data_IF_901251950846
#
_entry.id   IF_901251950846
#
_cell.length_a   1.000
_cell.length_b   1.000
_cell.length_c   1.000
_cell.angle_alpha   90.00
_cell.angle_beta   90.00
_cell.angle_gamma   90.00
#
_symmetry.space_group_name_H-M   'P 1'
#
loop_
_entity.id
_entity.type
_entity.pdbx_description
1 polymer ?
#
# COMPACT_ATOMS: atom_id res chain seq x y z
N UNK A 1 -16.70 -22.98 5.48
CA UNK A 1 -17.20 -21.98 5.63
C UNK A 1 -18.22 -21.36 4.63
N UNK A 2 -19.70 -20.49 5.31
CA UNK A 2 -20.31 -20.20 4.62
C UNK A 2 -20.30 -19.11 3.30
N UNK A 3 -20.64 -19.07 2.66
CA UNK A 3 -20.24 -17.60 1.50
C UNK A 3 -20.23 -16.49 1.81
N UNK A 4 -21.58 -16.48 3.23
CA UNK A 4 -21.99 -15.34 4.04
C UNK A 4 -21.30 -15.30 5.47
N UNK A 5 -20.20 -16.19 5.35
CA UNK A 5 -19.07 -16.11 6.72
C UNK A 5 -18.08 -15.49 6.13
N UNK A 6 -18.01 -16.02 5.01
CA UNK A 6 -16.64 -15.09 3.93
C UNK A 6 -16.63 -13.77 3.35
N UNK A 7 -18.10 -13.10 3.29
CA UNK A 7 -18.54 -12.03 3.18
C UNK A 7 -18.46 -10.89 4.21
N UNK A 8 -18.53 -11.93 5.13
CA UNK A 8 -18.61 -10.49 6.77
C UNK A 8 -16.95 -10.49 7.20
N UNK A 9 -16.18 -11.57 7.08
CA UNK A 9 -14.51 -11.29 7.11
C UNK A 9 -13.70 -9.95 6.34
N UNK A 10 -14.84 -10.26 5.26
CA UNK A 10 -14.15 -9.37 3.91
C UNK A 10 -14.69 -8.00 4.54
N UNK A 11 -15.70 -7.50 4.97
CA UNK A 11 -16.48 -5.98 5.34
C UNK A 11 -15.43 -6.08 6.84
N UNK A 12 -15.05 -6.90 7.74
CA UNK A 12 -14.62 -6.22 8.87
C UNK A 12 -12.69 -6.41 8.15
N UNK A 13 -12.24 -6.52 7.52
CA UNK A 13 -10.96 -6.66 7.22
C UNK A 13 -10.57 -5.23 6.25
N UNK A 14 -11.65 -5.16 5.08
CA UNK A 14 -11.10 -3.88 4.07
C UNK A 14 -12.60 -2.94 4.17
N UNK A 15 -13.64 -2.97 4.86
CA UNK A 15 -14.33 -2.39 5.25
C UNK A 15 -15.65 -1.97 4.14
N UNK A 16 -15.57 -3.04 3.01
CA UNK A 16 -16.84 -3.46 1.99
C UNK A 16 -15.99 -4.91 1.31
N UNK A 17 -17.07 -5.66 0.69
CA UNK A 17 -16.96 -6.89 -0.02
C UNK A 17 -16.30 -6.70 -1.40
N UNK A 18 -14.69 -6.78 -2.03
CA UNK A 18 -14.61 -6.62 -3.47
C UNK A 18 -14.93 -7.36 -4.08
N UNK A 19 -15.52 -7.05 -5.41
CA UNK A 19 -16.14 -7.16 -6.39
C UNK A 19 -16.09 -8.64 -7.17
N UNK A 20 -14.01 -8.63 -6.97
CA UNK A 20 -13.63 -9.88 -7.18
C UNK A 20 -14.17 -11.27 -6.15
N UNK A 21 -14.49 -11.42 -5.25
CA UNK A 21 -15.40 -12.71 -4.26
C UNK A 21 -16.36 -13.05 -4.76
N UNK A 22 -17.57 -12.25 -5.63
CA UNK A 22 -18.17 -12.50 -6.04
C UNK A 22 -18.07 -13.23 -7.27
N UNK A 23 -17.08 -13.02 -8.19
CA UNK A 23 -16.31 -13.33 -9.36
C UNK A 23 -15.63 -14.60 -8.87
N UNK A 24 -15.56 -14.98 -7.98
CA UNK A 24 -14.50 -15.90 -7.24
C UNK A 24 -15.66 -17.49 -7.05
N UNK A 25 -16.35 -16.83 -6.39
CA UNK A 25 -17.71 -17.64 -6.01
C UNK A 25 -18.52 -18.00 -7.34
N UNK A 26 -19.00 -17.59 -8.18
CA UNK A 26 -19.38 -17.46 -9.58
C UNK A 26 -19.02 -18.49 -10.14
N UNK A 27 -17.80 -18.50 -10.43
CA UNK A 27 -16.66 -19.67 -11.22
C UNK A 27 -16.46 -20.36 -10.38
N UNK A 28 -16.43 -20.51 -9.32
CA UNK A 28 -16.20 -21.77 -8.06
C UNK A 28 -17.80 -22.76 -8.20
N UNK A 29 -18.69 -22.26 -8.30
CA UNK A 29 -19.74 -22.48 -8.46
C UNK A 29 -20.04 -23.18 -9.96
N UNK A 30 -20.06 -22.18 -10.74
CA UNK A 30 -19.87 -22.88 -12.29
C UNK A 30 -18.87 -24.29 -12.21
N UNK A 31 -17.58 -24.32 -11.66
CA UNK A 31 -17.30 -25.73 -11.61
C UNK A 31 -17.37 -26.68 -11.14
N UNK A 32 -18.44 -26.62 -9.81
CA UNK A 32 -18.65 -27.43 -9.12
C UNK A 32 -17.32 -27.56 -8.00
N UNK A 33 -16.62 -26.62 -7.97
CA UNK A 33 -15.61 -26.69 -6.85
C UNK A 33 -15.64 -25.93 -5.89
N UNK A 34 -16.73 -24.93 -4.69
CA UNK A 34 -16.68 -24.53 -3.93
C UNK A 34 -16.00 -24.47 -2.86
N UNK A 35 -15.29 -25.89 -2.42
CA UNK A 35 -14.39 -26.35 -1.41
C UNK A 35 -13.14 -25.47 -1.82
N UNK A 36 -12.94 -25.24 -2.99
CA UNK A 36 -11.51 -24.65 -3.64
C UNK A 36 -10.99 -23.16 -2.72
N UNK A 37 -12.55 -22.45 -3.02
CA UNK A 37 -13.04 -21.42 -2.01
C UNK A 37 -12.87 -20.95 -0.32
N UNK A 38 -13.33 -22.21 -0.19
CA UNK A 38 -12.96 -22.63 1.46
C UNK A 38 -11.71 -22.40 1.60
N UNK A 39 -10.96 -23.37 1.16
CA UNK A 39 -9.55 -23.20 1.90
C UNK A 39 -8.97 -22.47 1.47
N UNK A 40 -8.99 -21.78 0.05
CA UNK A 40 -8.44 -20.03 -0.19
C UNK A 40 -8.90 -19.53 1.41
N UNK A 41 -9.82 -19.19 1.46
CA UNK A 41 -10.13 -18.30 2.85
C UNK A 41 -9.39 -19.11 4.04
N UNK A 42 -9.53 -20.44 4.25
CA UNK A 42 -9.48 -21.19 5.48
C UNK A 42 -7.58 -20.51 5.17
N UNK A 43 -6.88 -20.62 4.26
CA UNK A 43 -5.46 -20.05 4.36
C UNK A 43 -5.53 -18.49 4.79
N UNK A 44 -6.44 -17.83 4.49
CA UNK A 44 -6.41 -16.25 4.55
C UNK A 44 -6.45 -16.19 5.84
N UNK A 45 -7.52 -17.15 6.48
CA UNK A 45 -7.78 -16.32 8.11
C UNK A 45 -6.03 -17.00 8.62
N UNK A 46 -5.90 -18.02 8.47
CA UNK A 46 -4.88 -18.36 9.41
C UNK A 46 -3.24 -17.67 9.26
N UNK A 47 -3.26 -17.42 7.61
CA UNK A 47 -1.99 -16.10 7.67
C UNK A 47 -2.00 -14.91 7.91
N UNK A 48 -3.76 -14.58 7.91
CA UNK A 48 -3.35 -13.11 7.75
C UNK A 48 -4.36 -12.59 9.06
N UNK A 49 -5.39 -13.44 9.66
CA UNK A 49 -5.85 -13.11 11.26
C UNK A 49 -5.21 -13.98 12.18
N UNK A 50 -4.86 -15.01 12.09
CA UNK A 50 -3.86 -15.46 13.56
C UNK A 50 -2.44 -15.01 13.01
N UNK A 51 -2.02 -14.19 12.24
CA UNK A 51 -0.22 -13.83 12.20
C UNK A 51 -0.16 -13.26 13.24
N UNK A 52 1.21 -13.75 13.65
CA UNK A 52 1.78 -12.78 15.16
C UNK A 52 2.37 -11.53 14.93
N UNK A 53 2.69 -10.94 13.80
CA UNK A 53 2.74 -9.77 13.18
C UNK A 53 1.52 -8.77 13.59
N UNK A 54 0.89 -7.35 14.10
CA UNK A 54 -0.05 -6.71 14.42
C UNK A 54 -0.12 -6.69 13.20
N UNK A 55 -1.35 -5.50 12.75
CA UNK A 55 -2.11 -5.60 11.86
C UNK A 55 -1.26 -4.62 10.86
N UNK A 56 -0.62 -3.54 11.45
CA UNK A 56 0.25 -2.38 10.51
C UNK A 56 0.91 -2.78 10.04
N UNK A 57 2.14 -3.52 10.88
CA UNK A 57 3.06 -3.91 10.63
C UNK A 57 3.07 -4.89 9.70
N UNK A 58 2.04 -6.01 9.54
CA UNK A 58 1.56 -6.65 8.67
C UNK A 58 1.09 -6.03 6.99
N UNK A 59 0.62 -5.57 7.32
CA UNK A 59 0.34 -4.22 5.80
C UNK A 59 1.35 -3.84 5.22
N UNK A 60 2.44 -3.22 6.42
CA UNK A 60 3.45 -2.23 6.13
C UNK A 60 4.65 -3.53 5.22
N UNK A 61 4.86 -4.22 5.46
CA UNK A 61 5.22 -5.77 4.98
C UNK A 61 4.71 -6.14 3.56
N UNK A 62 3.16 -6.35 3.73
CA UNK A 62 2.83 -6.58 2.03
C UNK A 62 3.35 -5.66 0.91
N UNK A 63 3.18 -4.51 1.71
CA UNK A 63 3.35 -3.13 0.78
C UNK A 63 4.92 -3.41 0.11
N UNK A 64 5.59 -3.61 1.15
CA UNK A 64 7.08 -3.62 0.80
C UNK A 64 7.04 -4.58 -0.57
N UNK A 65 6.88 -5.73 -0.16
CA UNK A 65 6.77 -7.16 -1.20
C UNK A 65 6.02 -6.61 -2.04
N UNK A 66 5.54 -6.31 -2.39
CA UNK A 66 4.48 -5.91 -4.06
C UNK A 66 5.15 -4.79 -4.73
N UNK A 67 5.98 -3.98 -3.98
CA UNK A 67 6.36 -2.78 -4.39
C UNK A 67 7.96 -3.49 -5.01
N UNK A 68 8.56 -3.92 -4.05
CA UNK A 68 10.15 -5.03 -4.44
C UNK A 68 9.17 -6.00 -5.93
N UNK A 69 8.32 -6.48 -6.08
CA UNK A 69 7.77 -7.59 -7.27
C UNK A 69 7.38 -6.56 -8.36
N UNK A 70 7.16 -5.18 -8.34
CA UNK A 70 6.59 -4.55 -9.14
C UNK A 70 5.05 -4.47 -9.42
N UNK A 71 4.29 -4.80 -8.44
CA UNK A 71 2.90 -5.30 -8.19
C UNK A 71 2.27 -3.72 -8.00
N UNK A 72 2.34 -2.77 -8.32
CA UNK A 72 2.03 -1.51 -7.85
C UNK A 72 0.31 -1.69 -7.93
N UNK A 73 -0.65 -2.24 -8.69
CA UNK A 73 -2.12 -2.28 -7.72
C UNK A 73 -2.09 -3.00 -6.90
N UNK A 74 -2.04 -4.20 -6.93
CA UNK A 74 -2.19 -4.81 -5.69
C UNK A 74 -1.54 -3.90 -4.16
N UNK A 75 -0.73 -3.15 -4.58
CA UNK A 75 0.20 -2.45 -3.27
C UNK A 75 -0.75 -1.41 -2.86
N UNK A 76 -1.83 -0.98 -3.86
CA UNK A 76 -2.19 0.39 -3.59
C UNK A 76 -3.63 0.16 -2.13
N UNK A 77 -3.72 -1.22 -2.27
CA UNK A 77 -5.26 -1.77 -1.37
C UNK A 77 -4.22 -2.01 0.01
N UNK A 78 -2.90 -2.18 -0.11
CA UNK A 78 -1.81 -1.72 1.42
C UNK A 78 -1.70 -1.00 1.79
N UNK A 79 -1.87 0.25 1.05
CA UNK A 79 -1.37 1.49 1.74
C UNK A 79 -2.59 1.64 2.43
N UNK A 80 -3.56 1.71 1.59
CA UNK A 80 -4.90 1.80 2.25
C UNK A 80 -5.27 1.05 3.35
N UNK A 81 -5.03 -0.72 3.43
CA UNK A 81 -4.86 -1.10 4.41
C UNK A 81 -4.35 -0.86 5.50
N UNK A 82 -3.06 -0.65 5.44
CA UNK A 82 -1.97 -0.05 6.38
C UNK A 82 -2.43 1.54 7.37
N UNK A 83 -3.31 2.09 6.28
CA UNK A 83 -3.80 3.50 7.36
C UNK A 83 -5.09 3.30 8.22
N UNK A 84 -5.87 2.29 7.30
CA UNK A 84 -6.83 1.62 8.25
C UNK A 84 -6.21 1.11 9.71
N UNK A 85 -5.43 0.70 9.40
CA UNK A 85 -4.82 0.05 10.37
C UNK A 85 -3.39 0.72 11.64
N UNK A 86 -3.76 1.96 11.35
CA UNK A 86 -3.18 3.00 12.23
C UNK A 86 -1.90 3.39 11.50
N UNK A 87 -1.33 3.04 10.53
CA UNK A 87 -0.12 4.03 10.02
C UNK A 87 0.12 4.94 9.20
N UNK A 88 0.40 5.95 10.02
CA UNK A 88 1.10 7.27 9.62
C UNK A 88 1.73 7.16 8.14
N UNK A 89 1.42 8.69 8.00
CA UNK A 89 2.28 9.03 6.49
C UNK A 89 3.85 8.78 6.57
N UNK A 90 4.61 8.91 8.22
CA UNK A 90 5.74 8.31 8.36
C UNK A 90 6.29 7.22 8.41
N UNK A 91 5.46 6.27 8.75
CA UNK A 91 5.71 4.67 8.43
C UNK A 91 5.38 4.44 6.74
N UNK A 92 4.61 4.63 5.84
CA UNK A 92 4.46 4.81 4.41
C UNK A 92 6.14 5.66 4.09
N UNK A 93 6.38 6.64 4.36
CA UNK A 93 7.54 7.03 3.91
C UNK A 93 8.78 6.01 4.12
N UNK A 94 8.73 5.15 5.22
CA UNK A 94 9.58 4.56 5.78
C UNK A 94 9.66 3.60 4.36
N UNK A 95 8.78 2.65 4.68
CA UNK A 95 8.71 1.46 3.34
C UNK A 95 9.69 2.21 2.08
N UNK A 96 8.71 3.28 1.82
CA UNK A 96 10.04 4.11 0.56
C UNK A 96 11.05 4.19 0.66
N UNK A 97 11.74 4.66 2.06
CA UNK A 97 13.41 4.47 2.07
C UNK A 97 13.78 3.03 1.87
N UNK A 98 13.20 2.29 2.80
CA UNK A 98 13.47 1.08 3.04
C UNK A 98 13.49 0.58 1.14
N UNK A 99 12.38 0.74 -0.02
CA UNK A 99 12.70 -0.16 -1.20
C UNK A 99 13.85 0.77 -1.95
N UNK A 100 14.60 2.21 -1.68
CA UNK A 100 15.46 2.68 -2.14
C UNK A 100 16.54 1.90 -1.93
N UNK A 101 17.04 1.37 -0.48
CA UNK A 101 18.07 0.39 -0.07
C UNK A 101 18.06 -1.08 -1.33
N UNK A 102 16.71 -1.57 -1.23
CA UNK A 102 16.53 -3.00 -1.79
C UNK A 102 16.38 -2.67 -3.70
N UNK A 103 15.35 -1.83 -4.05
CA UNK A 103 15.84 -1.63 -5.58
C UNK A 103 15.96 -0.35 -5.98
N UNK A 104 16.86 0.21 -5.35
CA UNK A 104 17.18 1.43 -5.84
C UNK A 104 16.28 2.90 -6.04
N UNK A 105 16.84 3.88 -6.58
CA UNK A 105 15.86 4.95 -6.81
C UNK A 105 14.66 4.65 -7.59
N UNK A 106 14.32 3.65 -8.71
CA UNK A 106 14.05 3.33 -9.56
C UNK A 106 12.35 2.75 -8.85
N UNK A 107 12.95 2.03 -7.38
CA UNK A 107 11.68 1.45 -6.84
C UNK A 107 11.53 2.44 -5.73
N UNK A 108 12.38 3.48 -5.32
CA UNK A 108 12.18 4.31 -4.20
C UNK A 108 11.13 5.43 -4.82
N UNK A 109 11.37 5.88 -6.27
CA UNK A 109 9.92 6.41 -6.80
C UNK A 109 8.96 6.16 -6.60
N UNK A 110 9.31 4.93 -7.72
CA UNK A 110 7.52 4.40 -7.72
C UNK A 110 7.03 4.04 -6.79
N UNK A 111 7.75 3.91 -5.00
CA UNK A 111 6.96 3.85 -3.86
C UNK A 111 6.34 5.22 -3.66
N UNK A 112 7.29 6.14 -3.73
CA UNK A 112 6.70 7.37 -3.48
C UNK A 112 5.30 7.97 -4.00
N UNK A 113 5.76 8.09 -5.75
CA UNK A 113 4.49 8.26 -6.08
C UNK A 113 3.09 7.53 -6.14
N UNK A 114 3.14 6.56 -5.95
CA UNK A 114 1.74 5.48 -5.10
C UNK A 114 1.26 5.80 -4.20
N UNK A 115 2.71 5.96 -2.51
CA UNK A 115 2.25 6.21 -1.56
C UNK A 115 1.46 8.03 -1.50
N UNK A 116 2.02 9.20 -2.22
CA UNK A 116 1.95 10.11 -2.30
C UNK A 116 0.40 10.50 -3.35
N UNK A 117 0.13 9.64 -4.19
CA UNK A 117 -1.35 9.73 -4.58
C UNK A 117 -2.37 9.37 -3.41
N UNK A 118 -2.20 8.07 -2.86
CA UNK A 118 -3.19 7.65 -2.26
C UNK A 118 -3.50 8.89 -0.77
N UNK A 119 -1.98 8.95 -0.47
CA UNK A 119 -2.29 10.28 1.25
C UNK A 119 -2.84 11.95 0.06
N UNK A 120 -2.72 11.53 -1.13
CA UNK A 120 -3.07 13.22 -1.47
C UNK A 120 -4.81 12.77 -1.51
N UNK A 121 -5.04 11.77 -2.16
CA UNK A 121 -6.54 11.01 -2.44
C UNK A 121 -7.35 10.90 -0.67
N UNK A 122 -6.90 10.46 0.24
CA UNK A 122 -7.43 11.38 1.30
C UNK A 122 -6.99 11.93 2.70
N UNK A 123 -6.66 12.81 1.72
CA UNK A 123 -6.56 14.68 2.60
C UNK A 123 -5.59 14.77 3.64
N UNK A 124 -4.32 13.68 3.95
CA UNK A 124 -3.21 13.06 4.79
C UNK A 124 -1.89 13.90 4.29
N UNK A 125 -1.64 14.52 3.19
CA UNK A 125 -0.72 15.08 2.54
C UNK A 125 -0.49 16.43 3.47
N UNK A 126 0.67 16.79 4.06
CA UNK A 126 0.97 18.32 4.26
C UNK A 126 1.56 19.15 3.24
N UNK A 127 0.59 20.33 2.86
CA UNK A 127 0.72 21.09 1.53
C UNK A 127 1.34 21.86 1.94
N UNK A 128 2.11 22.07 3.08
CA UNK A 128 3.03 23.44 3.15
C UNK A 128 3.68 23.84 1.82
N UNK A 129 3.23 25.33 1.15
CA UNK A 129 3.77 25.92 0.09
C UNK A 129 5.33 25.31 0.06
N UNK A 130 5.74 24.98 -1.33
CA UNK A 130 7.49 25.05 -1.46
C UNK A 130 7.98 26.78 -0.76
N UNK A 131 9.58 26.54 0.14
CA UNK A 131 9.57 27.69 0.87
C UNK A 131 9.85 28.52 -0.44
N UNK A 132 9.80 29.56 -0.90
CA UNK A 132 10.16 30.51 -1.94
C UNK A 132 11.59 30.79 -1.49
N UNK A 133 12.20 29.98 -2.24
CA UNK A 133 14.10 30.26 -1.96
C UNK A 133 14.40 31.56 -2.42
N UNK A 134 14.97 31.75 -1.46
CA UNK A 134 15.03 33.50 -1.92
C UNK A 134 16.01 33.03 -3.08
N UNK A 135 16.16 33.04 -4.11
CA UNK A 135 16.77 33.44 -5.56
C UNK A 135 17.45 34.67 -5.74
N UNK A 136 18.15 34.97 -4.02
CA UNK A 136 19.36 35.99 -4.31
C UNK A 136 19.99 36.36 -5.67
N UNK A 137 19.92 36.87 -6.22
CA UNK A 137 20.80 36.90 -8.03
C UNK A 137 21.92 36.71 -7.37
N UNK A 138 22.40 35.63 -8.54
CA UNK A 138 23.93 35.27 -7.79
C UNK A 138 24.99 36.95 -8.11
N UNK A 139 25.33 37.01 -7.31
CA UNK A 139 26.83 38.00 -7.03
C UNK A 139 27.26 38.22 -7.78
N UNK A 140 27.43 39.55 -8.50
CA UNK A 140 28.51 39.57 -9.51
C UNK A 140 29.70 39.45 -8.86
N UNK A 141 30.06 38.32 -10.26
CA UNK A 141 31.47 38.30 -10.23
C UNK A 141 32.96 39.31 -10.14
N UNK A 142 33.53 39.45 -9.12
CA UNK A 142 34.22 40.03 -9.05
C UNK A 142 35.39 40.31 -10.27
N UNK A 143 35.96 41.04 -10.46
CA UNK A 143 36.73 41.49 -11.89
C UNK A 143 38.31 40.20 -11.69
N UNK A 144 38.13 39.36 -12.55
CA UNK A 144 39.32 38.24 -12.72
C UNK A 144 40.48 39.23 -12.47
N UNK A 145 41.33 38.61 -11.73
CA UNK A 145 42.84 38.95 -11.55
C UNK A 145 43.83 38.99 -12.84
N UNK A 146 44.59 40.24 -13.02
CA UNK A 146 45.53 40.15 -14.60
C UNK A 146 46.60 39.47 -13.84
#
# INVERSE_FOLDING_TARGET
MTPDGVRARYRELLGFVPDNLEKRLALARTAGRMASVEAVEAFREELIHHNPLDRKTQQLVHLAMLLAMGQTAPARLHVRGAIKAGATPSDLYGVCLTGAVVGGMPLFSQAVDLVHEILKDDGLLNESPPETGDESPPSPRGPSPV
#
